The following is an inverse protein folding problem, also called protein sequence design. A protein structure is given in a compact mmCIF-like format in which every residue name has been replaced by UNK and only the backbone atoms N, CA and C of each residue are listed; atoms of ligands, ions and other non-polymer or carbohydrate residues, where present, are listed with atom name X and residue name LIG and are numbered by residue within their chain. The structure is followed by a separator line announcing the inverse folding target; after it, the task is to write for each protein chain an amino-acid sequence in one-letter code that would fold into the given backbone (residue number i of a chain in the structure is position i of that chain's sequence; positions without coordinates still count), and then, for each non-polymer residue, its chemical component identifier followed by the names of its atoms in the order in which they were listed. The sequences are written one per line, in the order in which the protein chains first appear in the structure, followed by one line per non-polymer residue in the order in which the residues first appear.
data_IF_358250193832
#
_entry.id   IF_358250193832
#
_cell.length_a   1.000
_cell.length_b   1.000
_cell.length_c   1.000
_cell.angle_alpha   90.00
_cell.angle_beta   90.00
_cell.angle_gamma   90.00
#
_symmetry.space_group_name_H-M   'P 1'
#
loop_
_entity.id
_entity.type
_entity.pdbx_description
1 polymer ?
#
# COMPACT_ATOMS: atom_id res chain seq x y z
N UNK A 1 2.22 -38.17 -47.19
CA UNK A 1 2.81 -37.50 -46.27
C UNK A 1 1.83 -36.71 -45.56
N UNK A 2 0.99 -36.81 -44.46
CA UNK A 2 0.12 -36.10 -43.87
C UNK A 2 0.38 -35.52 -42.79
N UNK A 3 1.03 -33.93 -43.36
CA UNK A 3 1.44 -32.76 -42.42
C UNK A 3 -0.01 -32.77 -41.24
N UNK A 4 0.03 -33.33 -39.82
CA UNK A 4 -0.33 -32.86 -38.99
C UNK A 4 -0.10 -31.32 -38.36
N UNK A 5 -0.53 -30.45 -38.22
CA UNK A 5 -0.49 -28.87 -38.01
C UNK A 5 -1.50 -29.01 -36.32
N UNK A 6 -0.24 -29.86 -35.07
CA UNK A 6 -0.51 -29.34 -34.16
C UNK A 6 -0.80 -28.11 -34.16
N UNK A 7 -2.13 -27.23 -33.66
CA UNK A 7 -2.23 -25.96 -33.01
C UNK A 7 -2.09 -25.90 -31.53
N UNK A 8 -0.83 -25.79 -31.10
CA UNK A 8 -0.83 -25.10 -30.05
C UNK A 8 -1.44 -24.00 -29.39
N UNK A 9 -2.77 -24.24 -28.67
CA UNK A 9 -3.59 -23.28 -28.21
C UNK A 9 -2.87 -22.55 -26.78
N UNK A 10 -2.37 -21.31 -26.61
CA UNK A 10 -2.16 -20.81 -25.45
C UNK A 10 -3.12 -20.33 -24.85
N UNK A 11 -3.51 -21.40 -24.01
CA UNK A 11 -4.88 -20.53 -22.93
C UNK A 11 -3.94 -19.56 -21.82
N UNK A 12 -3.78 -18.20 -22.07
CA UNK A 12 -3.71 -17.37 -21.36
C UNK A 12 -4.52 -17.39 -20.18
N UNK A 13 -4.41 -18.01 -18.93
CA UNK A 13 -5.31 -17.66 -17.96
C UNK A 13 -5.14 -16.01 -17.34
N UNK A 14 -6.75 -15.68 -17.05
CA UNK A 14 -6.60 -14.23 -16.67
C UNK A 14 -5.91 -14.50 -15.32
N UNK A 15 -5.14 -13.10 -15.24
CA UNK A 15 -4.32 -13.02 -14.00
C UNK A 15 -4.88 -11.87 -13.34
N UNK A 16 -5.99 -12.85 -12.13
CA UNK A 16 -6.48 -11.65 -11.53
C UNK A 16 -5.81 -11.56 -10.34
N UNK A 17 -5.69 -9.73 -10.61
CA UNK A 17 -5.10 -9.27 -9.28
C UNK A 17 -6.10 -9.67 -7.95
N UNK A 18 -5.04 -9.37 -7.46
CA UNK A 18 -5.80 -10.14 -5.40
C UNK A 18 -5.87 -8.93 -5.08
N UNK A 19 -7.50 -8.72 -4.85
CA UNK A 19 -8.42 -7.68 -3.91
C UNK A 19 -7.73 -7.65 -2.39
N UNK A 20 -7.42 -6.96 -1.76
CA UNK A 20 -7.23 -6.37 -0.41
C UNK A 20 -8.37 -6.71 0.49
N UNK A 21 -8.33 -7.10 1.40
CA UNK A 21 -9.22 -7.02 2.72
C UNK A 21 -8.80 -5.68 3.29
N UNK A 22 -9.86 -4.87 3.43
CA UNK A 22 -10.06 -3.64 4.41
C UNK A 22 -9.91 -3.93 5.46
N UNK A 23 -10.24 -4.88 5.85
CA UNK A 23 -10.40 -4.76 7.56
C UNK A 23 -9.54 -5.15 8.11
N UNK A 24 -8.99 -6.25 7.13
CA UNK A 24 -7.39 -6.28 7.97
C UNK A 24 -6.25 -5.39 7.46
N UNK A 25 -6.69 -5.36 6.41
CA UNK A 25 -5.29 -3.16 6.56
C UNK A 25 -5.64 -2.19 7.47
N UNK A 26 -6.35 -2.39 8.04
CA UNK A 26 -6.75 -1.41 8.96
C UNK A 26 -6.04 -1.97 10.14
N UNK A 27 -6.54 -3.07 10.65
CA UNK A 27 -5.23 -4.27 11.55
C UNK A 27 -4.36 -3.84 10.99
N UNK A 28 -3.67 -4.00 9.99
CA UNK A 28 -2.31 -3.78 9.42
C UNK A 28 -1.83 -2.18 9.81
N UNK A 29 -2.28 -1.43 9.24
CA UNK A 29 -2.42 0.33 9.82
C UNK A 29 -1.78 0.32 11.07
N UNK A 30 -3.20 -0.01 12.07
CA UNK A 30 -3.16 0.48 13.39
C UNK A 30 -1.95 -0.58 14.02
N UNK A 31 -1.31 -1.23 13.47
CA UNK A 31 -0.11 -1.96 14.28
C UNK A 31 1.21 -1.15 13.83
N UNK A 32 1.46 -0.99 12.49
CA UNK A 32 2.56 -0.76 11.88
C UNK A 32 2.59 0.88 12.03
N UNK A 33 2.00 1.64 11.35
CA UNK A 33 1.80 3.06 10.57
C UNK A 33 1.08 4.10 12.11
N UNK A 34 -0.08 3.64 12.61
CA UNK A 34 -0.67 4.85 13.10
C UNK A 34 0.21 5.05 13.89
N UNK A 35 1.04 4.48 15.44
CA UNK A 35 2.12 5.66 15.89
C UNK A 35 2.64 7.05 15.39
N UNK A 36 3.28 6.59 13.68
CA UNK A 36 3.40 7.46 13.35
C UNK A 36 2.53 8.67 12.14
N UNK A 37 1.62 8.25 12.00
CA UNK A 37 0.24 8.24 11.21
C UNK A 37 -0.55 9.24 11.05
N UNK A 38 -1.19 8.76 12.49
CA UNK A 38 -2.52 8.92 13.33
C UNK A 38 -2.41 10.95 13.41
N UNK A 39 -3.64 10.92 13.29
CA UNK A 39 -3.64 12.43 13.35
C UNK A 39 -3.66 13.19 14.87
N UNK A 40 -2.99 14.12 15.23
CA UNK A 40 -2.43 14.76 16.82
C UNK A 40 -1.22 15.05 16.49
N UNK A 41 -0.81 15.79 15.68
CA UNK A 41 0.41 16.86 15.22
C UNK A 41 1.61 15.64 15.83
N UNK A 42 1.75 16.54 16.73
CA UNK A 42 3.86 16.81 17.56
C UNK A 42 4.25 15.20 17.66
N UNK A 43 2.60 14.12 18.19
CA UNK A 43 2.80 12.88 18.94
C UNK A 43 3.15 11.66 17.91
N UNK A 44 2.47 12.54 16.47
CA UNK A 44 3.03 11.61 15.14
C UNK A 44 3.60 12.02 14.26
N UNK A 45 5.09 11.73 14.57
CA UNK A 45 5.89 12.41 13.50
C UNK A 45 5.83 12.27 12.48
N UNK A 46 4.88 11.39 11.63
CA UNK A 46 4.91 11.32 9.92
C UNK A 46 3.71 12.23 9.94
N UNK A 47 2.68 12.35 10.57
CA UNK A 47 1.87 13.29 10.37
C UNK A 47 2.13 14.55 10.13
N UNK A 48 3.30 15.27 11.47
CA UNK A 48 3.68 15.92 11.58
C UNK A 48 4.74 16.90 10.38
N UNK A 49 5.46 16.14 9.96
CA UNK A 49 6.38 16.30 8.99
C UNK A 49 5.44 16.48 7.54
N UNK A 50 4.41 15.78 7.10
CA UNK A 50 3.28 15.97 6.01
C UNK A 50 2.76 17.38 6.10
N UNK A 51 2.42 17.44 7.28
CA UNK A 51 1.88 18.85 7.33
C UNK A 51 2.81 20.08 7.27
N UNK A 52 3.90 19.86 7.49
CA UNK A 52 5.02 21.09 7.51
C UNK A 52 5.93 20.66 5.64
N UNK A 53 4.88 19.49 4.81
CA UNK A 53 5.48 19.67 3.56
C UNK A 53 4.67 19.90 2.62
N UNK A 54 3.11 19.46 3.33
CA UNK A 54 1.88 19.71 2.68
C UNK A 54 1.32 21.28 2.36
N UNK A 55 1.78 21.74 3.87
CA UNK A 55 0.98 23.39 3.90
C UNK A 55 -0.36 23.76 4.00
N UNK A 56 -0.94 22.69 4.02
CA UNK A 56 -2.60 22.37 3.85
C UNK A 56 -2.73 22.10 2.91
N UNK A 57 -1.90 22.23 1.98
CA UNK A 57 -2.58 21.88 -0.03
C UNK A 57 -3.39 20.60 0.08
N UNK A 58 -2.90 19.31 0.99
CA UNK A 58 -3.57 18.20 1.26
C UNK A 58 -3.56 17.49 2.32
N UNK A 59 -4.31 16.44 2.75
CA UNK A 59 -4.33 16.26 4.28
C UNK A 59 -3.15 15.80 4.64
N UNK A 60 -2.40 15.78 5.58
CA UNK A 60 -1.36 15.29 6.43
C UNK A 60 -1.56 13.77 6.74
N UNK A 61 -2.73 13.37 7.26
CA UNK A 61 -3.32 12.08 7.76
C UNK A 61 -3.39 11.17 6.84
N UNK A 62 -3.07 9.70 6.26
CA UNK A 62 -2.69 9.15 5.53
C UNK A 62 -4.16 8.27 5.17
N UNK A 63 -5.23 8.50 6.28
CA UNK A 63 -6.63 8.02 6.42
C UNK A 63 -8.13 9.33 5.32
N UNK A 64 -7.19 10.40 5.24
CA UNK A 64 -7.93 11.27 4.94
C UNK A 64 -7.30 11.71 3.59
N UNK A 65 -6.59 11.04 3.07
CA UNK A 65 -5.58 11.59 1.45
C UNK A 65 -6.80 10.87 0.61
N UNK A 66 -6.69 11.15 -0.50
CA UNK A 66 -7.64 10.96 -1.70
C UNK A 66 -7.15 10.63 -2.64
N UNK A 67 -5.65 10.55 -2.52
CA UNK A 67 -4.79 10.43 -4.04
C UNK A 67 -3.75 9.44 -3.75
N UNK A 68 -4.30 8.18 -2.40
CA UNK A 68 -3.19 7.06 -2.06
C UNK A 68 -3.35 6.09 -3.01
N UNK A 69 -3.27 5.51 -4.21
CA UNK A 69 -3.18 4.26 -4.49
C UNK A 69 -2.49 3.07 -3.73
N UNK A 70 -3.16 1.54 -3.90
CA UNK A 70 -2.01 0.87 -3.39
C UNK A 70 -0.72 0.36 -3.94
N UNK A 71 -0.44 0.74 -5.30
CA UNK A 71 1.34 1.02 -5.97
C UNK A 71 1.99 1.85 -4.92
N UNK A 72 1.27 2.93 -4.71
CA UNK A 72 2.16 4.30 -3.80
C UNK A 72 2.12 3.91 -2.57
N UNK A 73 1.64 3.33 -1.78
CA UNK A 73 1.82 2.58 -0.33
C UNK A 73 2.57 1.44 -0.87
N UNK A 74 2.53 0.81 -1.47
CA UNK A 74 3.59 -0.17 -1.21
C UNK A 74 4.97 -0.12 -1.54
N UNK A 75 5.13 1.21 -2.45
CA UNK A 75 6.29 1.64 -2.93
C UNK A 75 7.23 2.63 -1.41
N UNK A 76 6.05 3.61 -0.77
CA UNK A 76 7.18 3.95 0.48
C UNK A 76 6.99 2.67 1.71
N UNK A 77 6.28 1.55 1.90
CA UNK A 77 6.10 0.64 2.62
C UNK A 77 7.56 0.24 2.77
N UNK A 78 7.73 -0.07 1.18
CA UNK A 78 9.08 -1.30 0.67
C UNK A 78 10.47 -0.61 0.90
N UNK A 79 10.51 0.49 0.47
CA UNK A 79 11.60 1.83 0.26
C UNK A 79 11.96 2.47 1.29
N UNK A 80 10.71 2.38 2.29
CA UNK A 80 10.71 3.93 3.09
C UNK A 80 11.22 5.56 2.59
N UNK A 81 10.92 6.17 3.63
CA UNK A 81 11.42 7.68 3.04
C UNK A 81 11.84 8.52 4.44
N UNK A 82 13.19 8.83 3.83
CA UNK A 82 14.02 9.87 5.31
C UNK A 82 13.74 9.08 6.61
N UNK A 83 13.09 9.40 7.50
CA UNK A 83 13.31 8.87 8.81
C UNK A 83 12.36 7.42 8.82
N UNK A 84 10.95 7.93 7.76
CA UNK A 84 10.29 6.70 7.83
C UNK A 84 10.97 5.44 7.15
N UNK A 85 11.24 4.16 8.18
CA UNK A 85 11.93 2.97 7.91
C UNK A 85 11.13 2.03 6.38
N UNK A 86 12.03 1.48 5.82
CA UNK A 86 11.22 0.38 4.79
C UNK A 86 11.07 -0.92 6.18
N UNK A 87 9.74 -1.26 5.30
CA UNK A 87 9.22 -2.61 6.04
C UNK A 87 9.71 -3.73 4.83
N UNK A 88 10.30 -4.98 5.84
CA UNK A 88 10.31 -5.92 5.23
C UNK A 88 9.23 -7.18 5.04
N UNK A 89 9.33 -8.29 4.56
CA UNK A 89 8.53 -9.08 4.11
C UNK A 89 8.02 -9.77 5.30
N UNK A 90 8.92 -9.91 6.28
CA UNK A 90 8.71 -10.55 7.78
C UNK A 90 7.92 -9.76 8.56
N UNK A 91 7.82 -8.39 8.37
CA UNK A 91 7.25 -7.29 9.33
C UNK A 91 5.80 -6.89 8.54
N UNK A 92 5.80 -7.17 7.33
CA UNK A 92 4.35 -6.73 6.63
C UNK A 92 4.71 -7.31 5.16
N UNK A 93 3.72 -8.61 5.08
CA UNK A 93 3.82 -9.49 4.58
C UNK A 93 3.39 -8.96 3.01
N UNK A 94 3.88 -9.33 1.86
CA UNK A 94 2.80 -8.86 0.56
C UNK A 94 1.44 -8.99 0.59
N UNK A 95 0.67 -10.06 1.14
CA UNK A 95 -0.72 -10.25 1.69
C UNK A 95 -0.90 -8.91 2.44
N UNK A 96 -0.39 -8.98 3.44
CA UNK A 96 -1.14 -7.58 4.08
C UNK A 96 -0.74 -6.26 4.01
N UNK A 97 0.00 -5.96 3.18
CA UNK A 97 0.79 -4.68 2.12
C UNK A 97 -0.65 -4.60 1.01
N UNK A 98 -0.98 -5.36 0.16
CA UNK A 98 -2.20 -5.37 -0.49
C UNK A 98 -3.19 -5.27 0.41
N UNK A 99 -3.41 -5.60 1.44
CA UNK A 99 -4.96 -5.50 2.37
C UNK A 99 -4.53 -3.86 2.50
N UNK A 100 -3.31 -3.52 3.34
CA UNK A 100 -3.15 -2.06 3.63
C UNK A 100 -3.29 -0.71 2.18
N UNK A 101 -2.84 -1.58 1.15
CA UNK A 101 -3.13 -0.91 0.31
C UNK A 101 -4.34 -0.73 -0.26
N UNK A 102 -5.53 -1.48 0.15
CA UNK A 102 -6.75 -1.58 -0.14
C UNK A 102 -7.54 -0.62 1.28
N UNK A 103 -6.99 -0.62 2.13
CA UNK A 103 -7.80 0.27 3.37
C UNK A 103 -7.90 1.76 3.37
N UNK A 104 -6.29 1.90 2.76
CA UNK A 104 -5.99 3.50 2.43
C UNK A 104 -6.25 3.45 1.15
N UNK A 105 -6.64 3.36 0.38
CA UNK A 105 -7.13 3.88 -1.14
C UNK A 105 -8.55 4.24 -0.70
N UNK A 106 -8.76 5.34 -1.17
CA UNK A 106 -9.99 5.93 -0.79
C UNK A 106 -11.45 5.52 -2.15
#
# INVERSE_FOLDING_TARGET
MRNILVLFLLFAAPVMAQEGDTVNGKKVYNHWCSSCHAPGGVKHPGTSALELLYKGEKPAVLEERLDLTPELVAFYVRNGVKIMPPFRKTEISDKELVDLGAYLQP
#
